data_IF_709980910744
#
_entry.id   IF_709980910744
#
_cell.length_a   1.000
_cell.length_b   1.000
_cell.length_c   1.000
_cell.angle_alpha   90.00
_cell.angle_beta   90.00
_cell.angle_gamma   90.00
#
_symmetry.space_group_name_H-M   'P 1'
#
loop_
_entity.id
_entity.type
_entity.pdbx_description
1 polymer ?
#
# COMPACT_ATOMS: atom_id res chain seq x y z
N UNK A 1 -22.15 -13.42 18.58
CA UNK A 1 -21.47 -12.41 17.85
C UNK A 1 -20.60 -12.81 16.79
N UNK A 2 -21.05 -12.45 16.02
CA UNK A 2 -20.92 -12.56 13.95
C UNK A 2 -19.62 -13.16 13.95
N UNK A 3 -20.07 -14.31 13.55
CA UNK A 3 -19.23 -15.40 12.45
C UNK A 3 -19.30 -13.96 10.91
N UNK A 4 -18.64 -13.42 10.71
CA UNK A 4 -18.76 -12.17 9.82
C UNK A 4 -17.67 -13.31 8.47
N UNK A 5 -18.72 -13.48 7.82
CA UNK A 5 -18.60 -14.38 6.61
C UNK A 5 -18.26 -13.26 5.34
N UNK A 6 -17.57 -12.32 5.98
CA UNK A 6 -17.70 -10.87 4.78
C UNK A 6 -16.04 -10.58 4.39
N UNK A 7 -15.26 -11.84 4.23
CA UNK A 7 -13.90 -11.58 4.16
C UNK A 7 -13.53 -12.20 2.92
N UNK A 8 -14.53 -12.58 1.81
CA UNK A 8 -13.79 -12.87 0.77
C UNK A 8 -13.88 -11.64 -0.25
N UNK A 9 -15.45 -11.00 -0.23
CA UNK A 9 -16.27 -9.63 -1.36
C UNK A 9 -14.95 -8.77 -1.30
N UNK A 10 -14.70 -8.43 -0.32
CA UNK A 10 -13.80 -7.07 0.32
C UNK A 10 -12.16 -6.91 -0.22
N UNK A 11 -11.59 -8.02 -0.01
CA UNK A 11 -10.18 -9.19 -0.83
C UNK A 11 -9.93 -8.74 -2.20
N UNK A 12 -11.25 -9.31 -2.93
CA UNK A 12 -11.32 -9.58 -4.16
C UNK A 12 -11.46 -8.34 -5.02
N UNK A 13 -12.24 -7.57 -4.30
CA UNK A 13 -12.73 -5.84 -4.63
C UNK A 13 -10.96 -5.18 -4.68
N UNK A 14 -10.32 -5.32 -3.65
CA UNK A 14 -9.10 -4.95 -3.25
C UNK A 14 -7.95 -4.96 -4.04
N UNK A 15 -7.89 -6.29 -4.92
CA UNK A 15 -6.60 -6.93 -5.65
C UNK A 15 -7.47 -6.20 -6.75
N UNK A 16 -8.85 -6.43 -7.27
CA UNK A 16 -8.99 -5.74 -8.32
C UNK A 16 -8.60 -4.23 -8.87
N UNK A 17 -9.08 -3.49 -7.64
CA UNK A 17 -8.13 -1.86 -7.43
C UNK A 17 -7.12 -1.72 -7.33
N UNK A 18 -6.06 -2.90 -6.88
CA UNK A 18 -4.81 -2.97 -6.77
C UNK A 18 -4.11 -2.79 -8.57
N UNK A 19 -4.37 -3.90 -8.66
CA UNK A 19 -4.23 -4.89 -10.61
C UNK A 19 -4.64 -3.47 -11.42
N UNK A 20 -5.69 -2.86 -10.75
CA UNK A 20 -6.43 -1.57 -12.21
C UNK A 20 -5.39 -0.46 -11.66
N UNK A 21 -5.17 0.01 -10.81
CA UNK A 21 -4.28 0.54 -10.28
C UNK A 21 -2.81 0.70 -10.72
N UNK A 22 -2.35 -0.36 -11.36
CA UNK A 22 -0.98 -1.10 -11.80
C UNK A 22 -1.15 -0.94 -13.24
N UNK A 23 -2.44 -0.66 -13.95
CA UNK A 23 -2.86 -1.05 -15.32
C UNK A 23 -2.63 -2.37 -16.02
N UNK A 24 -2.81 -3.28 -15.00
CA UNK A 24 -2.93 -4.62 -15.28
C UNK A 24 -4.47 -5.66 -15.67
N UNK A 25 -4.56 -6.34 -16.66
CA UNK A 25 -5.48 -6.80 -17.07
C UNK A 25 -5.21 -8.38 -16.55
N UNK A 26 -6.27 -8.81 -15.55
CA UNK A 26 -5.83 -10.08 -15.33
C UNK A 26 -7.12 -11.15 -15.04
N UNK A 27 -6.90 -12.31 -15.59
CA UNK A 27 -8.26 -13.09 -15.59
C UNK A 27 -8.70 -13.30 -14.40
N UNK A 28 -10.10 -13.63 -14.39
CA UNK A 28 -10.91 -13.70 -12.89
C UNK A 28 -10.46 -14.56 -11.82
N UNK A 29 -10.10 -15.94 -12.75
CA UNK A 29 -9.50 -17.56 -12.56
C UNK A 29 -8.04 -16.68 -11.28
N UNK A 30 -7.51 -16.19 -12.08
CA UNK A 30 -6.00 -15.48 -11.15
C UNK A 30 -6.44 -14.19 -10.50
N UNK A 31 -7.19 -13.89 -10.37
CA UNK A 31 -7.84 -12.11 -9.29
C UNK A 31 -8.40 -13.00 -8.02
N UNK A 32 -8.97 -14.47 -8.56
CA UNK A 32 -9.36 -15.32 -7.11
C UNK A 32 -8.41 -15.76 -6.51
N UNK A 33 -7.73 -16.50 -7.17
CA UNK A 33 -6.14 -16.93 -6.93
C UNK A 33 -5.01 -16.36 -5.39
N UNK A 34 -4.91 -15.21 -6.28
CA UNK A 34 -4.69 -13.16 -5.45
C UNK A 34 -5.42 -13.10 -4.37
N UNK A 35 -6.63 -13.18 -4.22
CA UNK A 35 -7.41 -12.55 -3.22
C UNK A 35 -7.27 -13.86 -1.78
N UNK A 36 -7.23 -15.01 -2.38
CA UNK A 36 -6.87 -16.37 -1.30
C UNK A 36 -5.50 -15.41 -0.44
N UNK A 37 -4.20 -15.33 -1.51
CA UNK A 37 -3.26 -15.17 -1.35
C UNK A 37 -3.09 -13.44 0.06
N UNK A 38 -3.49 -12.74 -0.52
CA UNK A 38 -3.72 -10.86 -0.25
C UNK A 38 -3.86 -10.99 1.30
N UNK A 39 -4.62 -11.63 2.16
CA UNK A 39 -4.31 -11.15 3.42
C UNK A 39 -2.93 -11.62 3.97
N UNK A 40 -2.87 -12.47 3.72
CA UNK A 40 -1.51 -13.13 4.41
C UNK A 40 -0.25 -11.76 3.96
N UNK A 41 0.05 -11.85 2.56
CA UNK A 41 1.18 -10.63 2.44
C UNK A 41 0.35 -9.30 3.00
N UNK A 42 -0.48 -8.80 2.92
CA UNK A 42 -1.21 -7.57 3.72
C UNK A 42 -0.96 -7.61 5.06
N UNK A 43 -0.96 -8.77 5.78
CA UNK A 43 -0.37 -9.00 7.43
C UNK A 43 1.06 -8.85 7.56
N UNK A 44 1.68 -9.70 6.44
CA UNK A 44 3.40 -9.36 6.51
C UNK A 44 3.53 -8.10 6.33
N UNK A 45 3.22 -6.94 5.42
CA UNK A 45 3.43 -5.60 4.88
C UNK A 45 3.84 -4.84 6.05
N UNK A 46 1.87 -4.75 6.57
CA UNK A 46 1.54 -4.31 7.79
C UNK A 46 2.72 -4.39 8.97
N UNK A 47 3.06 -5.74 8.62
CA UNK A 47 4.11 -6.04 10.05
C UNK A 47 5.60 -5.40 9.76
N UNK A 48 6.06 -5.42 8.70
CA UNK A 48 7.38 -4.90 8.19
C UNK A 48 7.07 -3.28 8.66
N UNK A 49 5.92 -2.97 8.07
CA UNK A 49 5.91 -1.15 7.89
C UNK A 49 5.30 -1.02 9.44
N UNK A 50 4.84 -1.62 10.66
CA UNK A 50 5.04 -1.47 11.78
C UNK A 50 6.06 0.06 12.64
N UNK A 51 6.37 0.66 11.94
CA UNK A 51 7.03 1.88 12.73
C UNK A 51 6.36 2.11 13.63
N UNK A 52 7.20 1.85 14.89
CA UNK A 52 6.68 2.19 16.63
C UNK A 52 7.10 3.83 16.08
N UNK A 53 6.16 4.37 16.36
CA UNK A 53 5.99 6.17 16.08
C UNK A 53 6.19 6.39 17.80
N UNK A 54 7.33 6.17 18.19
CA UNK A 54 7.86 6.91 19.00
C UNK A 54 8.22 8.22 19.16
N UNK A 55 7.42 9.01 19.68
CA UNK A 55 7.37 10.25 19.47
C UNK A 55 6.88 10.66 18.06
N UNK A 56 6.03 12.03 18.28
CA UNK A 56 5.47 12.72 17.13
C UNK A 56 7.23 13.19 16.42
N UNK A 57 7.71 12.92 15.99
CA UNK A 57 8.71 13.68 15.26
C UNK A 57 8.42 12.90 13.83
N UNK A 58 8.37 14.07 13.50
CA UNK A 58 7.80 14.34 11.67
C UNK A 58 9.38 13.83 10.53
N UNK A 59 9.13 12.75 10.22
CA UNK A 59 9.98 12.35 9.23
C UNK A 59 11.29 13.55 8.71
N UNK A 60 12.10 13.75 8.76
CA UNK A 60 13.07 14.99 8.45
C UNK A 60 12.63 14.71 6.59
N UNK A 61 11.64 15.46 5.61
CA UNK A 61 11.65 15.60 4.48
C UNK A 61 12.47 16.96 4.46
N UNK A 62 13.60 15.83 3.54
CA UNK A 62 14.70 16.91 3.23
C UNK A 62 14.76 17.45 2.16
N UNK A 63 14.13 18.93 1.86
CA UNK A 63 13.78 19.48 0.35
C UNK A 63 15.10 19.69 -0.14
N UNK A 64 15.86 19.24 -1.11
CA UNK A 64 16.77 19.63 -2.24
C UNK A 64 16.59 21.31 -1.70
N UNK A 65 17.20 22.03 -1.76
CA UNK A 65 17.29 23.20 -1.68
C UNK A 65 18.41 23.64 -3.11
N UNK A 66 17.36 23.97 -3.91
CA UNK A 66 17.71 24.13 -6.05
C UNK A 66 18.68 25.18 -5.33
N UNK A 67 20.52 25.24 -5.61
CA UNK A 67 21.29 25.93 -5.59
C UNK A 67 21.65 26.46 -6.99
N UNK A 68 20.85 27.20 -7.39
CA UNK A 68 21.37 27.98 -8.43
C UNK A 68 22.10 28.73 -8.02
N UNK A 69 23.37 29.06 -8.40
CA UNK A 69 24.38 29.76 -8.12
C UNK A 69 23.96 31.12 -9.14
N UNK A 70 23.79 32.08 -9.50
CA UNK A 70 23.73 33.32 -10.00
C UNK A 70 23.16 34.16 -10.30
N UNK A 71 23.30 35.27 -9.41
CA UNK A 71 22.80 36.97 -9.57
C UNK A 71 23.79 37.78 -8.40
N UNK A 72 24.89 38.12 -8.45
CA UNK A 72 25.85 38.69 -8.37
C UNK A 72 25.38 39.72 -8.92
N UNK A 73 25.09 41.11 -8.70
CA UNK A 73 24.82 42.65 -8.86
C UNK A 73 24.58 43.75 -8.04
#
# INVERSE_FOLDING_TARGET
>A
MDDVSGGAIGEEKMVRALLGAAGLDVPDDEVDRLAKLYPGLRRTVDRYYRVPVGDEVTAAVYRAVDSTPGDER
#
